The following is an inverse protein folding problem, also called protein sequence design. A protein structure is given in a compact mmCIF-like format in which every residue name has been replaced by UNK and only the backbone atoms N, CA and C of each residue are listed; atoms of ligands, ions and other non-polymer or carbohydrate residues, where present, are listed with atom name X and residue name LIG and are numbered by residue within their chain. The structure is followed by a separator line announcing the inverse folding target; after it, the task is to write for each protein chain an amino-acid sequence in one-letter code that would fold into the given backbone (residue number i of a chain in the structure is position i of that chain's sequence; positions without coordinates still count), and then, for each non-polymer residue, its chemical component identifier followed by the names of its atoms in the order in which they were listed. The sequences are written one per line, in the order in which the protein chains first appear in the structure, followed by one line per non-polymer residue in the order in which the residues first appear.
data_IF_873972339282
#
_entry.id   IF_873972339282
#
_cell.length_a   1.000
_cell.length_b   1.000
_cell.length_c   1.000
_cell.angle_alpha   90.00
_cell.angle_beta   90.00
_cell.angle_gamma   90.00
#
_symmetry.space_group_name_H-M   'P 1'
#
loop_
_entity.id
_entity.type
_entity.pdbx_description
1 polymer ?
#
# COMPACT_ATOMS: atom_id res chain seq x y z
N UNK A 1 -9.04 11.17 7.86
CA UNK A 1 -7.05 10.90 8.13
C UNK A 1 -6.21 10.91 7.20
N UNK A 2 -5.49 11.41 8.20
CA UNK A 2 -4.10 12.32 7.34
C UNK A 2 -2.90 11.28 6.11
N UNK A 3 -3.37 11.66 5.15
CA UNK A 3 -3.16 10.65 3.98
C UNK A 3 -1.50 11.58 3.47
N UNK A 4 -0.80 11.30 4.13
CA UNK A 4 0.90 12.11 4.14
C UNK A 4 1.66 11.34 3.52
N UNK A 5 1.20 9.80 3.20
CA UNK A 5 2.64 8.96 2.53
C UNK A 5 2.28 9.32 0.83
N UNK A 6 0.72 9.07 0.42
CA UNK A 6 0.12 9.63 -0.55
C UNK A 6 0.74 10.15 -2.02
N UNK A 7 1.09 11.43 -1.22
CA UNK A 7 1.22 12.49 -1.95
C UNK A 7 2.71 12.91 -1.98
N UNK A 8 3.03 12.45 -1.82
CA UNK A 8 4.80 12.20 -1.74
C UNK A 8 5.12 11.51 -3.35
N UNK A 9 5.83 12.68 -4.06
CA UNK A 9 6.61 12.76 -6.00
C UNK A 9 7.47 11.48 -5.79
N UNK A 10 8.30 11.43 -4.39
CA UNK A 10 9.11 10.13 -4.33
C UNK A 10 9.35 9.32 -3.49
N UNK A 11 8.45 8.42 -3.16
CA UNK A 11 8.00 7.27 -2.19
C UNK A 11 9.94 6.57 -2.06
N UNK A 12 10.47 6.49 -2.82
CA UNK A 12 11.82 5.85 -2.94
C UNK A 12 12.62 6.19 -1.98
N UNK A 13 12.65 7.86 -2.13
CA UNK A 13 13.88 9.00 -1.50
C UNK A 13 12.87 9.00 -0.24
N UNK A 14 11.81 9.08 0.11
CA UNK A 14 11.05 9.28 1.88
C UNK A 14 11.60 8.21 1.81
N UNK A 15 11.52 6.67 2.06
CA UNK A 15 12.20 5.45 2.81
C UNK A 15 13.24 5.69 2.95
N UNK A 16 14.22 6.39 2.13
CA UNK A 16 15.74 6.08 2.58
C UNK A 16 15.96 7.64 3.53
N UNK A 17 15.46 8.50 4.05
CA UNK A 17 14.81 9.29 4.70
C UNK A 17 14.43 9.04 5.84
N UNK A 18 12.92 8.28 6.15
CA UNK A 18 12.96 7.88 7.07
C UNK A 18 13.90 7.27 7.73
N UNK A 19 14.64 5.80 6.98
CA UNK A 19 14.85 4.70 7.64
C UNK A 19 17.21 5.58 7.90
N UNK A 20 16.82 6.85 7.80
CA UNK A 20 18.14 7.11 8.30
C UNK A 20 18.15 8.13 9.07
N UNK A 21 16.82 8.37 9.77
CA UNK A 21 16.61 9.27 10.73
C UNK A 21 15.95 8.52 11.95
N UNK A 22 15.37 7.39 11.89
CA UNK A 22 14.27 6.66 11.94
C UNK A 22 14.97 5.11 12.24
N UNK A 23 15.79 4.32 13.34
CA UNK A 23 15.80 3.19 13.42
C UNK A 23 14.61 2.06 12.93
N UNK A 24 13.36 2.56 12.58
CA UNK A 24 12.44 1.49 12.25
C UNK A 24 11.30 2.71 11.85
N UNK A 25 10.60 2.36 10.55
CA UNK A 25 9.04 3.09 10.38
C UNK A 25 8.09 2.31 9.80
N UNK A 26 6.98 3.22 9.57
CA UNK A 26 5.47 2.46 9.72
C UNK A 26 5.01 3.06 8.17
N UNK A 27 4.97 2.62 7.09
CA UNK A 27 4.52 2.37 6.08
C UNK A 27 3.03 2.38 5.66
N UNK A 28 2.10 3.20 5.13
CA UNK A 28 0.61 2.55 5.13
C UNK A 28 0.21 3.07 3.87
N UNK A 29 -0.45 2.65 3.25
CA UNK A 29 -0.89 2.82 1.41
C UNK A 29 -2.29 1.51 1.47
N UNK A 30 -2.94 2.06 0.36
CA UNK A 30 -4.14 0.95 -0.28
C UNK A 30 -3.37 0.25 -1.20
N UNK A 31 -4.25 -1.03 -1.45
CA UNK A 31 -3.60 -1.77 -2.05
C UNK A 31 -4.12 -1.89 -3.43
N UNK A 32 -3.19 -1.23 -4.10
CA UNK A 32 -4.43 -1.47 -5.72
C UNK A 32 -4.33 -2.90 -6.10
N UNK A 33 -3.75 -4.17 -5.94
CA UNK A 33 -3.91 -5.50 -5.86
C UNK A 33 -5.18 -5.49 -5.32
N UNK A 34 -6.08 -5.26 -4.48
CA UNK A 34 -7.56 -5.48 -4.11
C UNK A 34 -8.40 -5.79 -5.41
N UNK A 35 -9.20 -6.89 -5.15
CA UNK A 35 -10.39 -7.73 -6.08
C UNK A 35 -10.94 -6.44 -6.60
N UNK A 36 -11.50 -5.67 -5.76
CA UNK A 36 -12.16 -4.75 -6.06
C UNK A 36 -11.94 -3.39 -7.40
N UNK A 37 -10.37 -3.20 -7.12
CA UNK A 37 -9.65 -2.45 -8.14
C UNK A 37 -9.63 -3.19 -9.23
N UNK A 38 -9.31 -4.52 -9.26
CA UNK A 38 -8.73 -5.31 -10.24
C UNK A 38 -10.23 -4.99 -11.31
N UNK A 39 -11.22 -5.90 -10.59
CA UNK A 39 -12.40 -6.23 -11.35
C UNK A 39 -13.03 -4.49 -11.96
N UNK A 40 -12.83 -3.70 -11.46
CA UNK A 40 -12.88 -1.82 -11.95
C UNK A 40 -11.90 -1.56 -13.72
N UNK A 41 -11.12 -1.65 -13.29
CA UNK A 41 -10.23 -2.05 -14.39
C UNK A 41 -10.07 -2.86 -15.28
N UNK A 42 -10.78 -3.58 -15.36
CA UNK A 42 -10.89 -5.24 -15.65
C UNK A 42 -12.43 -4.56 -16.68
N UNK A 43 -13.38 -3.91 -16.08
CA UNK A 43 -14.49 -3.00 -16.31
C UNK A 43 -13.61 -1.65 -17.31
N UNK A 44 -12.90 -1.25 -17.47
CA UNK A 44 -12.41 -0.07 -18.20
C UNK A 44 -12.50 1.67 -17.04
N UNK A 45 -12.68 0.68 -16.15
CA UNK A 45 -13.10 1.99 -14.73
C UNK A 45 -11.86 2.22 -14.74
N UNK A 46 -11.31 4.14 -13.83
CA UNK A 46 -10.32 3.90 -12.74
C UNK A 46 -11.10 3.41 -11.93
N UNK A 47 -10.01 2.65 -10.59
CA UNK A 47 -10.74 2.40 -9.18
C UNK A 47 -11.24 3.01 -8.73
N UNK A 48 -12.85 3.12 -8.02
CA UNK A 48 -12.83 4.06 -6.79
C UNK A 48 -13.11 2.84 -5.93
N UNK A 49 -12.16 3.15 -4.66
CA UNK A 49 -12.67 2.20 -3.12
C UNK A 49 -12.61 3.28 -2.27
N UNK A 50 -13.19 2.90 -1.26
CA UNK A 50 -13.53 2.97 -0.14
C UNK A 50 -12.13 4.25 0.82
N UNK A 51 -10.69 3.30 0.56
CA UNK A 51 -9.70 3.83 0.83
C UNK A 51 -8.96 4.77 -0.66
N UNK A 52 -9.60 5.02 -1.70
CA UNK A 52 -9.03 5.75 -3.02
C UNK A 52 -10.50 5.89 -3.45
N UNK A 53 -10.85 7.57 -3.03
CA UNK A 53 -12.34 8.21 -2.89
C UNK A 53 -12.30 9.02 -3.76
N UNK A 54 -11.72 9.07 -4.23
CA UNK A 54 -10.89 10.24 -5.14
C UNK A 54 -11.03 10.01 -7.01
N UNK A 55 -12.05 10.73 -7.56
CA UNK A 55 -12.24 10.92 -9.37
C UNK A 55 -10.58 10.83 -9.64
N UNK A 56 -11.09 10.38 -10.70
CA UNK A 56 -9.99 10.24 -11.20
C UNK A 56 -8.57 11.39 -12.00
N UNK A 57 -9.38 12.65 -12.34
CA UNK A 57 -8.94 13.62 -12.11
C UNK A 57 -8.42 15.18 -10.99
N UNK A 58 -8.56 14.48 -9.67
CA UNK A 58 -8.38 14.79 -8.94
C UNK A 58 -7.92 14.18 -7.77
N UNK A 59 -7.44 13.37 -8.02
CA UNK A 59 -6.48 11.79 -7.05
C UNK A 59 -5.20 12.49 -6.38
N UNK A 60 -5.20 12.89 -5.28
CA UNK A 60 -3.98 13.11 -4.75
C UNK A 60 -2.75 11.52 -4.50
N UNK A 61 -2.86 10.51 -4.65
CA UNK A 61 -2.48 9.39 -5.42
C UNK A 61 -1.80 9.22 -6.18
N UNK A 62 -0.81 9.76 -6.44
CA UNK A 62 0.24 9.61 -7.92
C UNK A 62 1.05 8.48 -8.15
N UNK A 63 0.85 7.68 -7.01
CA UNK A 63 1.64 6.35 -7.32
C UNK A 63 0.63 5.14 -7.05
N UNK A 64 0.31 4.50 -7.73
CA UNK A 64 -0.66 2.95 -7.44
C UNK A 64 0.32 2.21 -7.50
N UNK A 65 0.12 1.48 -6.17
CA UNK A 65 1.15 0.82 -5.32
C UNK A 65 0.44 -0.48 -4.72
N UNK A 66 0.95 -1.68 -4.93
CA UNK A 66 0.65 -2.72 -4.70
C UNK A 66 1.33 -3.43 -3.48
N UNK A 67 0.90 -4.51 -2.63
CA UNK A 67 1.41 -5.26 -1.81
C UNK A 67 3.40 -6.07 -2.24
N UNK A 68 3.34 -6.15 -3.82
CA UNK A 68 4.46 -7.12 -4.62
C UNK A 68 5.11 -5.82 -4.86
N UNK A 69 4.68 -5.00 -5.20
CA UNK A 69 5.70 -3.41 -5.59
C UNK A 69 6.47 -2.89 -4.55
N UNK A 70 5.78 -2.89 -3.50
CA UNK A 70 6.33 -2.61 -2.40
C UNK A 70 7.44 -3.35 -1.67
N UNK A 71 6.88 -4.43 -1.86
CA UNK A 71 8.10 -5.86 -1.36
C UNK A 71 9.43 -5.34 -1.63
N UNK A 72 9.16 -5.58 -3.50
CA UNK A 72 10.03 -5.15 -4.44
C UNK A 72 10.79 -4.54 -4.41
N UNK A 73 10.38 -3.37 -4.16
CA UNK A 73 11.19 -1.75 -3.41
C UNK A 73 11.93 -1.77 -2.14
N UNK A 74 11.32 -2.75 -1.32
CA UNK A 74 11.90 -3.07 0.04
C UNK A 74 13.43 -4.09 -0.22
N UNK A 75 12.91 -4.93 -1.05
CA UNK A 75 14.18 -5.91 -1.29
C UNK A 75 15.66 -5.52 -2.17
N UNK A 76 14.59 -4.65 -3.47
CA UNK A 76 16.18 -3.62 -3.94
C UNK A 76 16.77 -2.82 -3.29
N UNK A 77 16.22 -1.71 -2.04
CA UNK A 77 16.91 -1.07 -0.85
C UNK A 77 17.07 -1.94 0.47
N UNK A 78 17.23 -2.87 -0.28
CA UNK A 78 17.41 -4.12 1.09
C UNK A 78 17.06 -3.03 3.01
N UNK A 79 15.84 -3.07 2.65
CA UNK A 79 15.38 -2.80 3.79
C UNK A 79 14.42 -3.87 4.08
N UNK A 80 14.37 -4.15 5.74
CA UNK A 80 14.16 -5.61 6.63
C UNK A 80 12.68 -5.05 6.74
N UNK A 81 11.42 -5.81 6.14
CA UNK A 81 10.17 -5.73 6.71
C UNK A 81 10.23 -7.01 7.83
N UNK A 82 9.74 -5.95 8.94
CA UNK A 82 9.96 -6.89 10.56
C UNK A 82 8.25 -6.84 10.77
N UNK A 83 7.43 -6.58 10.31
CA UNK A 83 5.95 -6.85 10.12
C UNK A 83 5.38 -6.07 8.77
N UNK A 84 3.94 -7.46 8.59
CA UNK A 84 2.79 -6.90 7.76
C UNK A 84 1.99 -6.85 8.29
N UNK A 85 0.84 -6.28 8.28
CA UNK A 85 -0.35 -6.54 8.47
C UNK A 85 -1.31 -5.89 7.23
N UNK A 86 -2.26 -6.46 6.79
CA UNK A 86 -3.39 -6.43 5.98
C UNK A 86 -4.90 -6.25 6.23
N UNK A 87 -5.22 -4.50 6.37
CA UNK A 87 -7.08 -4.38 6.60
C UNK A 87 -7.56 -4.43 5.41
N UNK A 88 -8.84 -4.85 6.16
CA UNK A 88 -10.21 -5.21 5.26
C UNK A 88 -11.19 -3.88 6.17
N UNK A 89 -12.04 -3.56 5.55
CA UNK A 89 -13.07 -2.38 5.88
C UNK A 89 -13.72 -3.17 6.34
N UNK A 90 -14.24 -4.92 6.12
CA UNK A 90 -15.10 -5.89 6.73
C UNK A 90 -14.19 -6.63 6.81
N UNK A 91 -14.86 -7.41 8.26
CA UNK A 91 -13.94 -8.18 9.27
C UNK A 91 -14.50 -9.71 8.54
N UNK A 92 -14.27 -9.82 7.35
CA UNK A 92 -15.35 -10.60 7.10
C UNK A 92 -14.19 -12.40 6.36
N UNK A 93 -13.17 -12.46 6.80
CA UNK A 93 -12.60 -13.77 6.55
C UNK A 93 -10.57 -13.50 7.02
N UNK A 94 -10.53 -13.50 8.53
CA UNK A 94 -8.85 -13.30 8.35
C UNK A 94 -7.88 -14.61 7.78
N UNK A 95 -8.70 -15.85 7.65
CA UNK A 95 -8.18 -16.97 6.27
C UNK A 95 -7.79 -16.42 5.13
N UNK A 96 -8.99 -15.88 4.08
CA UNK A 96 -8.72 -15.78 3.18
C UNK A 96 -7.63 -14.34 2.84
N UNK A 97 -7.68 -13.48 3.69
CA UNK A 97 -6.22 -12.36 3.76
C UNK A 97 -4.98 -12.93 4.32
N UNK A 98 -5.39 -13.71 4.75
CA UNK A 98 -3.70 -14.80 5.09
C UNK A 98 -3.51 -15.52 3.81
N UNK A 99 -4.31 -16.13 2.81
CA UNK A 99 -3.49 -16.79 1.94
C UNK A 99 -3.29 -16.28 0.48
N UNK A 100 -4.48 -15.06 0.42
CA UNK A 100 -4.26 -13.95 -0.60
C UNK A 100 -4.35 -12.48 -0.36
N UNK A 101 -3.54 -12.14 0.56
CA UNK A 101 -3.39 -10.80 1.05
C UNK A 101 -3.17 -9.44 0.33
N UNK A 102 -2.48 -9.98 -0.94
CA UNK A 102 -2.62 -8.90 -2.46
C UNK A 102 -3.86 -8.64 -2.83
N UNK A 103 -4.66 -9.91 -2.95
CA UNK A 103 -6.24 -9.47 -3.47
C UNK A 103 -7.36 -9.14 -2.66
N UNK A 104 -6.90 -9.74 -1.07
CA UNK A 104 -8.39 -9.53 -0.41
C UNK A 104 -8.26 -7.98 0.67
N UNK A 105 -6.75 -7.70 0.47
CA UNK A 105 -6.74 -6.93 1.15
C UNK A 105 -6.53 -5.38 0.61
N UNK A 106 -7.38 -4.34 1.83
CA UNK A 106 -7.68 -2.94 0.80
C UNK A 106 -6.51 -1.91 1.30
N UNK A 107 -5.94 -2.20 2.64
CA UNK A 107 -5.00 -1.25 3.08
C UNK A 107 -4.19 -1.99 3.75
N UNK A 108 -2.66 -1.97 3.27
CA UNK A 108 -1.75 -1.79 3.92
C UNK A 108 -0.33 -1.64 4.55
N UNK A 109 -0.14 -2.14 5.78
CA UNK A 109 0.29 -1.60 6.95
C UNK A 109 1.67 -2.71 7.32
N UNK A 110 2.86 -1.64 6.80
CA UNK A 110 4.35 -2.16 6.96
C UNK A 110 5.16 -1.48 8.31
N UNK A 111 5.87 -2.15 8.83
CA UNK A 111 6.75 -2.22 9.53
C UNK A 111 8.15 -2.67 8.92
N UNK A 112 8.89 -1.47 8.85
CA UNK A 112 10.15 -1.78 8.23
C UNK A 112 11.29 -1.46 9.18
N UNK A 113 12.56 -1.43 8.79
CA UNK A 113 13.89 -1.40 9.17
C UNK A 113 15.21 -1.42 8.21
N UNK A 114 15.62 -0.90 8.67
CA UNK A 114 17.14 -0.39 7.77
C UNK A 114 17.73 -2.00 8.26
N UNK A 115 18.91 -2.24 6.94
CA UNK A 115 19.29 -3.85 7.19
C UNK A 115 20.47 -3.48 8.13
#
# INVERSE_FOLDING_TARGET
MTQTLQAIQHPDKLLDEMLRIGREGIVTFPNFGYWSCRLQIMLGRMPVTPSLSHQWYDTPNIHLCTLSNFEDLCQEKSIKILHRTVADNQHINHFLINLFPNLMGQIALYRIQQQ
#
